data_IF_317129624642
#
_entry.id   IF_317129624642
#
_cell.length_a   1.000
_cell.length_b   1.000
_cell.length_c   1.000
_cell.angle_alpha   90.00
_cell.angle_beta   90.00
_cell.angle_gamma   90.00
#
_symmetry.space_group_name_H-M   'P 1'
#
loop_
_entity.id
_entity.type
_entity.pdbx_description
1 polymer ?
#
# COMPACT_ATOMS: atom_id res chain seq x y z
N UNK A 1 15.36 -0.07 -19.04
CA UNK A 1 14.59 -1.60 -18.12
C UNK A 1 14.28 -2.73 -18.68
N UNK A 2 14.27 -3.68 -18.56
CA UNK A 2 13.87 -5.11 -18.77
C UNK A 2 11.98 -5.06 -19.18
N UNK A 3 11.70 -4.87 -20.63
CA UNK A 3 10.52 -4.88 -20.90
C UNK A 3 9.41 -6.17 -20.63
N UNK A 4 9.89 -7.29 -20.49
CA UNK A 4 9.62 -8.74 -19.84
C UNK A 4 9.21 -8.84 -18.45
N UNK A 5 8.22 -8.50 -17.76
CA UNK A 5 8.45 -9.21 -16.27
C UNK A 5 7.24 -10.31 -15.86
N UNK A 6 7.87 -11.17 -15.24
CA UNK A 6 7.05 -12.17 -14.23
C UNK A 6 6.64 -11.68 -12.86
N UNK A 7 5.39 -11.74 -12.63
CA UNK A 7 4.56 -10.94 -11.54
C UNK A 7 3.63 -11.69 -11.12
N UNK A 8 3.57 -11.88 -9.77
CA UNK A 8 2.26 -12.76 -9.06
C UNK A 8 1.34 -11.06 -9.13
N UNK A 9 0.08 -12.01 -9.37
CA UNK A 9 -1.27 -11.21 -9.40
C UNK A 9 -2.14 -11.15 -8.59
N UNK A 10 -2.76 -10.21 -8.15
CA UNK A 10 -3.44 -9.93 -7.26
C UNK A 10 -4.26 -11.62 -6.64
N UNK A 11 -5.22 -12.51 -7.60
CA UNK A 11 -5.46 -13.67 -6.88
C UNK A 11 -4.65 -14.45 -5.88
N UNK A 12 -2.93 -14.50 -6.68
CA UNK A 12 -2.06 -14.81 -6.05
C UNK A 12 -1.53 -14.25 -4.61
N UNK A 13 -1.52 -12.75 -5.06
CA UNK A 13 -1.18 -11.99 -3.57
C UNK A 13 -2.25 -12.00 -2.32
N UNK A 14 -3.05 -11.86 -2.72
CA UNK A 14 -4.22 -11.73 -1.64
C UNK A 14 -5.10 -13.49 -1.73
N UNK A 15 -4.31 -14.59 -2.09
CA UNK A 15 -4.31 -15.84 -1.42
C UNK A 15 -3.78 -15.68 0.31
N UNK A 16 -2.26 -14.71 0.14
CA UNK A 16 -1.74 -14.77 1.53
C UNK A 16 -2.62 -14.32 2.87
N UNK A 17 -2.40 -15.72 3.95
CA UNK A 17 -2.86 -14.84 5.16
C UNK A 17 -2.59 -14.08 5.92
N UNK A 18 -1.29 -13.46 5.39
CA UNK A 18 -0.62 -11.90 6.26
C UNK A 18 0.32 -11.30 5.27
N UNK A 19 -0.29 -10.64 5.10
CA UNK A 19 0.21 -9.08 3.18
C UNK A 19 1.44 -8.37 4.69
N UNK A 20 2.25 -7.84 4.68
CA UNK A 20 3.26 -6.90 4.65
C UNK A 20 3.71 -5.83 3.53
N UNK A 21 3.28 -4.60 3.65
CA UNK A 21 3.75 -3.61 2.70
C UNK A 21 5.01 -2.91 3.55
N UNK A 22 5.86 -2.51 2.78
CA UNK A 22 7.11 -1.47 3.22
C UNK A 22 7.28 -0.89 2.12
N UNK A 23 7.10 0.91 2.57
CA UNK A 23 6.98 1.62 1.78
C UNK A 23 8.17 3.03 3.19
N UNK A 24 9.15 3.39 1.57
CA UNK A 24 9.98 4.60 2.28
C UNK A 24 9.99 5.56 1.54
N UNK A 25 10.70 6.61 1.87
CA UNK A 25 10.40 7.83 1.30
C UNK A 25 9.49 8.53 0.75
N UNK A 26 9.70 10.47 0.41
CA UNK A 26 8.52 10.75 0.06
C UNK A 26 7.58 11.05 -1.07
N UNK A 27 8.51 10.22 -1.72
CA UNK A 27 7.99 10.25 -3.26
C UNK A 27 6.65 9.16 -3.14
N UNK A 28 6.46 8.30 -2.23
CA UNK A 28 5.45 7.73 -2.02
C UNK A 28 4.30 8.03 -1.05
N UNK A 29 4.87 9.16 -0.45
CA UNK A 29 3.66 9.49 0.53
C UNK A 29 2.16 9.83 0.15
N UNK A 30 2.24 10.40 -1.26
CA UNK A 30 0.90 10.21 -1.92
C UNK A 30 0.01 9.06 -1.75
N UNK A 31 0.50 8.15 -2.43
CA UNK A 31 0.27 6.91 -2.62
C UNK A 31 -0.44 6.32 -1.43
N UNK A 32 0.50 6.35 -0.40
CA UNK A 32 0.07 5.87 1.16
C UNK A 32 -1.00 6.87 1.32
N UNK A 33 -1.20 8.21 1.71
CA UNK A 33 -1.81 8.62 2.35
C UNK A 33 -3.58 8.70 1.10
N UNK A 34 -3.55 8.14 0.14
CA UNK A 34 -4.58 8.17 -1.04
C UNK A 34 -5.52 6.90 -0.48
N UNK A 35 -4.31 5.25 -0.45
CA UNK A 35 -4.23 4.56 0.17
C UNK A 35 -5.51 3.91 1.74
N UNK A 36 -4.31 4.21 2.65
CA UNK A 36 -4.69 4.59 4.23
C UNK A 36 -5.82 5.35 4.14
N UNK A 37 -5.84 6.30 3.24
CA UNK A 37 -7.47 6.93 3.68
C UNK A 37 -8.67 6.89 3.00
N UNK A 38 -8.76 5.97 2.07
CA UNK A 38 -9.77 5.16 1.24
C UNK A 38 -9.94 6.08 0.46
N UNK A 39 -9.06 6.97 -0.08
CA UNK A 39 -9.59 8.12 -1.06
C UNK A 39 -10.43 7.73 -2.34
N UNK A 40 -10.99 7.50 -2.68
CA UNK A 40 -11.99 7.56 -4.29
C UNK A 40 -11.17 8.26 -4.99
N UNK A 41 -10.36 7.61 -5.80
CA UNK A 41 -9.57 8.03 -7.37
C UNK A 41 -9.78 7.04 -8.37
N UNK A 42 -9.95 6.92 -9.49
CA UNK A 42 -10.19 5.79 -10.85
C UNK A 42 -9.20 6.50 -12.00
N UNK A 43 -8.17 5.49 -12.30
CA UNK A 43 -8.61 3.78 -11.75
C UNK A 43 -8.04 3.86 -10.36
N UNK A 44 -7.52 3.23 -9.34
CA UNK A 44 -7.97 2.46 -7.73
C UNK A 44 -6.17 2.19 -8.10
N UNK A 45 -5.20 2.73 -7.16
CA UNK A 45 -4.02 2.32 -7.16
C UNK A 45 -4.25 0.70 -6.67
N UNK A 46 -2.46 0.46 -7.74
CA UNK A 46 -2.38 -1.23 -7.20
C UNK A 46 -2.45 -1.70 -5.70
N UNK A 47 -1.90 -0.66 -4.93
CA UNK A 47 -1.57 -1.24 -3.30
C UNK A 47 -2.99 -0.68 -2.76
N UNK A 48 -4.31 -0.19 -3.56
CA UNK A 48 -5.41 -0.28 -2.74
C UNK A 48 -6.04 -1.65 -2.88
N UNK A 49 -5.92 -2.44 -4.10
CA UNK A 49 -6.36 -3.81 -4.32
C UNK A 49 -5.88 -4.71 -3.41
N UNK A 50 -5.15 -4.59 -2.44
CA UNK A 50 -4.32 -5.65 -1.70
C UNK A 50 -5.20 -5.95 -0.65
N UNK A 51 -5.70 -7.25 -0.28
CA UNK A 51 -6.64 -7.86 0.52
C UNK A 51 -6.87 -9.37 0.71
N UNK A 52 -5.84 -9.12 1.91
CA UNK A 52 -5.18 -10.15 2.76
C UNK A 52 -6.17 -11.06 3.35
N UNK A 53 -6.30 -12.40 3.57
CA UNK A 53 -7.32 -12.80 4.08
C UNK A 53 -7.07 -13.08 5.37
N UNK A 54 -6.31 -12.74 6.49
CA UNK A 54 -6.45 -11.94 8.21
C UNK A 54 -5.83 -10.90 8.07
N UNK A 55 -4.48 -10.36 7.61
CA UNK A 55 -3.99 -9.26 7.86
C UNK A 55 -3.13 -8.56 6.98
N UNK A 56 -3.31 -6.87 6.80
CA UNK A 56 -2.19 -6.57 5.97
C UNK A 56 -1.54 -5.94 6.83
N UNK A 57 -0.11 -5.45 6.99
CA UNK A 57 0.38 -4.73 7.65
C UNK A 57 1.42 -3.77 7.19
N UNK A 58 1.57 -2.28 7.37
CA UNK A 58 1.94 -1.29 6.80
C UNK A 58 3.47 -1.01 7.65
N UNK A 59 4.32 -0.79 6.73
CA UNK A 59 5.49 -0.15 7.53
C UNK A 59 6.31 1.00 6.45
N UNK A 60 5.81 2.20 7.61
CA UNK A 60 6.39 3.07 6.91
C UNK A 60 7.34 4.26 7.57
N UNK A 61 8.33 4.95 6.83
CA UNK A 61 9.05 5.70 7.08
C UNK A 61 8.65 6.77 7.92
N UNK A 62 9.55 7.83 8.13
CA UNK A 62 8.51 9.31 8.53
C UNK A 62 8.20 10.21 7.36
N UNK A 63 8.94 10.14 5.80
CA UNK A 63 8.84 10.86 4.80
C UNK A 63 7.68 9.90 3.86
N UNK A 64 7.54 8.52 4.16
CA UNK A 64 6.41 8.28 2.97
C UNK A 64 4.73 8.16 4.05
N UNK A 65 5.26 8.42 5.67
CA UNK A 65 3.97 8.75 6.65
C UNK A 65 3.96 10.51 6.44
N UNK A 66 4.63 11.18 5.17
CA UNK A 66 4.21 12.08 5.75
C UNK A 66 3.07 13.40 5.60
N UNK A 67 2.71 12.71 4.70
CA UNK A 67 0.92 12.89 4.06
C UNK A 67 -0.37 12.39 5.04
N UNK A 68 -0.02 11.45 6.12
CA UNK A 68 -1.23 11.00 6.87
C UNK A 68 -1.69 11.78 7.75
N UNK A 69 -3.12 12.18 8.23
CA UNK A 69 -3.47 12.54 9.32
C UNK A 69 -2.67 12.50 10.82
N UNK A 70 -2.37 13.52 11.83
CA UNK A 70 -1.70 13.55 12.31
C UNK A 70 -1.98 12.04 14.04
N UNK A 71 -3.74 11.80 13.78
CA UNK A 71 -4.03 10.89 14.58
C UNK A 71 -3.75 9.67 13.82
N UNK A 72 -3.62 9.63 12.86
CA UNK A 72 -3.53 8.08 12.30
C UNK A 72 -2.46 6.74 12.43
N UNK A 73 -1.24 7.27 13.81
CA UNK A 73 -0.49 6.45 14.17
C UNK A 73 -1.13 5.21 15.58
N UNK A 74 -2.23 5.79 16.02
CA UNK A 74 -2.62 5.20 16.79
C UNK A 74 -4.35 4.03 16.59
N UNK A 75 -4.31 3.60 15.49
CA UNK A 75 -5.01 2.93 14.96
C UNK A 75 -4.84 1.51 14.85
#
# INVERSE_FOLDING_TARGET
>A
PPPKRITFTFPVINSAKHIAMVVTGKEEANAVAITLEHKPILPPLPCSEVRPQEMLTWFLDWDAASKLPPNFINQ
#
